data_IF_164483183919
#
_entry.id   IF_164483183919
#
_cell.length_a   1.000
_cell.length_b   1.000
_cell.length_c   1.000
_cell.angle_alpha   90.00
_cell.angle_beta   90.00
_cell.angle_gamma   90.00
#
_symmetry.space_group_name_H-M   'P 1'
#
loop_
_entity.id
_entity.type
_entity.pdbx_description
1 polymer ?
#
# COMPACT_ATOMS: atom_id res chain seq x y z
N UNK A 1 -16.62 -65.38 16.89
CA UNK A 1 -17.28 -64.17 16.74
C UNK A 1 -16.10 -63.33 17.26
N UNK A 2 -14.61 -62.61 16.74
CA UNK A 2 -13.22 -61.66 16.58
C UNK A 2 -13.48 -61.31 15.37
N UNK A 3 -14.04 -60.26 15.40
CA UNK A 3 -13.67 -59.08 14.02
C UNK A 3 -12.20 -58.78 15.02
N UNK A 4 -11.39 -58.95 13.74
CA UNK A 4 -10.18 -59.21 13.52
C UNK A 4 -9.45 -57.73 14.09
N UNK A 5 -8.62 -57.25 15.20
CA UNK A 5 -8.12 -55.92 15.28
C UNK A 5 -7.70 -54.80 13.92
N UNK A 6 -7.24 -56.12 13.21
CA UNK A 6 -6.80 -55.75 11.52
C UNK A 6 -7.59 -54.36 11.18
N UNK A 7 -8.64 -55.30 11.18
CA UNK A 7 -9.93 -54.14 10.09
C UNK A 7 -10.02 -52.87 11.04
N UNK A 8 -9.88 -52.77 11.95
CA UNK A 8 -10.43 -51.44 12.82
C UNK A 8 -8.98 -50.67 12.41
N UNK A 9 -8.00 -51.10 12.42
CA UNK A 9 -6.57 -50.71 12.16
C UNK A 9 -6.51 -49.82 11.05
N UNK A 10 -7.03 -50.94 10.02
CA UNK A 10 -6.80 -50.66 8.44
C UNK A 10 -8.14 -49.30 7.97
N UNK A 11 -8.95 -49.40 9.14
CA UNK A 11 -10.29 -48.57 8.81
C UNK A 11 -9.39 -47.10 9.21
N UNK A 12 -9.17 -47.06 10.32
CA UNK A 12 -8.39 -46.09 10.55
C UNK A 12 -7.16 -45.29 10.33
N UNK A 13 -6.33 -46.02 9.69
CA UNK A 13 -5.62 -45.26 8.55
C UNK A 13 -5.94 -44.62 7.36
N UNK A 14 -7.03 -45.57 6.82
CA UNK A 14 -7.84 -44.70 6.04
C UNK A 14 -8.63 -43.64 5.77
N UNK A 15 -8.81 -43.34 7.06
CA UNK A 15 -9.58 -42.22 7.13
C UNK A 15 -8.61 -40.87 7.21
N UNK A 16 -7.33 -41.21 8.11
CA UNK A 16 -6.54 -40.15 8.41
C UNK A 16 -5.84 -39.99 7.04
N UNK A 17 -5.93 -40.70 6.26
CA UNK A 17 -5.01 -40.38 4.55
C UNK A 17 -6.19 -39.63 4.12
N UNK A 18 -7.25 -39.62 4.51
CA UNK A 18 -8.27 -38.64 3.45
C UNK A 18 -8.74 -37.42 4.52
N UNK A 19 -8.18 -37.55 5.50
CA UNK A 19 -8.15 -35.94 6.31
C UNK A 19 -6.84 -35.06 5.80
N UNK A 20 -5.84 -36.07 5.95
CA UNK A 20 -4.56 -35.09 5.03
C UNK A 20 -4.80 -34.75 4.12
N UNK A 21 -5.46 -35.23 3.09
CA UNK A 21 -5.19 -34.89 2.31
C UNK A 21 -6.56 -33.65 1.82
N UNK A 22 -7.75 -33.59 2.08
CA UNK A 22 -8.25 -33.19 2.45
C UNK A 22 -7.87 -31.49 3.56
N UNK A 23 -7.32 -31.78 4.17
CA UNK A 23 -6.01 -30.63 4.86
C UNK A 23 -5.35 -29.88 4.04
N UNK A 24 -4.81 -30.49 3.55
CA UNK A 24 -3.54 -30.53 2.42
C UNK A 24 -4.20 -29.03 1.11
N UNK A 25 -5.27 -29.90 0.86
CA UNK A 25 -6.45 -28.93 -0.24
C UNK A 25 -6.75 -27.88 0.36
N UNK A 26 -6.98 -28.14 1.29
CA UNK A 26 -7.90 -26.86 2.14
C UNK A 26 -6.75 -26.13 2.13
N UNK A 27 -5.09 -26.33 3.09
CA UNK A 27 -4.13 -25.68 2.79
C UNK A 27 -3.63 -24.87 1.07
N UNK A 28 -3.64 -25.18 0.32
CA UNK A 28 -3.38 -24.67 -1.14
C UNK A 28 -4.53 -24.04 -1.15
N UNK A 29 -5.37 -23.83 -0.83
CA UNK A 29 -6.41 -23.53 -1.78
C UNK A 29 -6.37 -21.61 -0.48
N UNK A 30 -6.17 -22.32 0.41
CA UNK A 30 -5.79 -20.79 1.38
C UNK A 30 -4.69 -19.77 0.89
N UNK A 31 -3.59 -20.56 0.79
CA UNK A 31 -2.17 -20.22 0.62
C UNK A 31 -2.47 -19.93 -1.10
N UNK A 32 -3.40 -20.27 -2.01
CA UNK A 32 -3.74 -19.75 -3.12
C UNK A 32 -4.51 -18.10 -3.32
N UNK A 33 -5.37 -18.61 -2.41
CA UNK A 33 -6.18 -17.11 -1.90
C UNK A 33 -5.29 -16.03 -1.63
N UNK A 34 -4.19 -16.55 -0.86
CA UNK A 34 -3.17 -15.21 -0.47
C UNK A 34 -2.43 -14.91 -1.65
N UNK A 35 -1.75 -15.57 -2.60
CA UNK A 35 -0.76 -15.63 -3.22
C UNK A 35 -1.54 -14.85 -5.07
N UNK A 36 -2.96 -15.01 -5.18
CA UNK A 36 -3.51 -14.25 -5.75
C UNK A 36 -3.91 -12.52 -5.73
N UNK A 37 -3.45 -12.01 -6.38
CA UNK A 37 -4.10 -10.78 -6.86
C UNK A 37 -3.30 -9.12 -6.56
N UNK A 38 -2.27 -9.48 -5.81
CA UNK A 38 -1.51 -8.06 -5.11
C UNK A 38 -0.94 -7.24 -6.89
N UNK A 39 -0.68 -8.37 -7.78
CA UNK A 39 -0.04 -7.78 -8.97
C UNK A 39 -1.24 -7.72 -10.14
N UNK A 40 -2.26 -8.22 -10.26
CA UNK A 40 -3.73 -8.36 -10.55
C UNK A 40 -4.19 -6.78 -10.86
N UNK A 41 -4.20 -6.33 -8.96
CA UNK A 41 -5.02 -4.77 -9.09
C UNK A 41 -4.36 -3.82 -9.44
N UNK A 42 -3.16 -3.66 -9.73
CA UNK A 42 -2.50 -2.72 -9.99
C UNK A 42 -2.69 -2.93 -11.63
N UNK A 43 -3.66 -1.67 -12.40
CA UNK A 43 -3.51 -1.71 -13.58
C UNK A 43 -2.15 -1.06 -14.31
N UNK A 44 -1.84 -0.97 -15.13
CA UNK A 44 -0.79 -0.19 -16.05
C UNK A 44 -1.26 1.28 -16.89
N UNK A 45 -0.96 2.36 -15.69
CA UNK A 45 -2.37 3.23 -15.85
C UNK A 45 -0.78 4.61 -16.88
N UNK A 46 0.56 3.92 -16.93
CA UNK A 46 1.19 5.08 -17.46
C UNK A 46 1.30 5.67 -19.09
N UNK A 47 0.14 5.09 -19.50
CA UNK A 47 0.11 5.94 -20.90
C UNK A 47 -1.24 6.84 -20.54
N UNK A 48 -2.19 6.87 -19.74
CA UNK A 48 -3.08 7.74 -18.47
C UNK A 48 -2.37 9.00 -18.19
N UNK A 49 -1.10 8.87 -18.05
CA UNK A 49 -0.13 9.99 -16.82
C UNK A 49 0.74 10.36 -17.98
N UNK A 50 0.94 9.62 -19.35
CA UNK A 50 2.23 10.50 -20.17
C UNK A 50 0.83 10.82 -20.74
N UNK A 51 0.14 11.32 -21.45
CA UNK A 51 -1.56 11.40 -21.76
C UNK A 51 -1.30 12.99 -20.92
N UNK A 52 -1.37 12.95 -20.00
CA UNK A 52 -1.72 14.49 -19.18
C UNK A 52 -0.38 15.23 -18.94
N UNK A 53 0.74 14.45 -18.53
CA UNK A 53 1.78 15.13 -18.70
C UNK A 53 2.59 16.02 -20.10
N UNK A 54 2.05 15.12 -21.28
CA UNK A 54 2.68 15.46 -22.49
C UNK A 54 1.41 16.55 -23.03
N UNK A 55 0.30 16.65 -22.33
CA UNK A 55 -0.79 17.27 -23.12
C UNK A 55 -0.02 19.37 -23.35
N UNK A 56 -0.38 19.81 -24.50
CA UNK A 56 0.57 20.54 -25.14
C UNK A 56 -0.58 22.21 -24.44
N UNK A 57 -0.58 22.10 -23.27
CA UNK A 57 -1.38 22.75 -22.29
C UNK A 57 -0.68 24.38 -21.81
N UNK A 58 0.56 24.79 -22.67
CA UNK A 58 1.46 25.52 -21.44
C UNK A 58 1.99 25.38 -20.23
N UNK A 59 1.24 24.90 -19.58
CA UNK A 59 1.28 24.90 -17.99
C UNK A 59 2.56 23.84 -17.59
N UNK A 60 2.89 24.62 -16.39
CA UNK A 60 4.66 24.14 -16.24
C UNK A 60 4.13 22.99 -15.18
N UNK A 61 5.72 21.87 -15.30
CA UNK A 61 5.69 20.67 -14.89
C UNK A 61 4.94 20.53 -13.79
N UNK A 62 5.24 21.23 -12.66
CA UNK A 62 5.04 21.11 -11.40
C UNK A 62 3.77 21.52 -11.00
N UNK A 63 2.90 21.85 -11.72
CA UNK A 63 1.28 22.57 -11.99
C UNK A 63 0.00 21.48 -12.95
N UNK A 64 1.36 20.65 -13.35
CA UNK A 64 0.60 19.81 -14.86
C UNK A 64 -0.40 18.60 -14.08
N UNK A 65 -0.21 17.96 -13.01
CA UNK A 65 -1.33 17.19 -12.38
C UNK A 65 -2.47 17.81 -12.12
N UNK A 66 -2.90 18.99 -12.17
CA UNK A 66 -3.56 19.84 -11.92
C UNK A 66 -4.06 20.54 -10.58
N UNK A 67 -5.44 20.93 -10.05
CA UNK A 67 -5.67 21.05 -8.70
C UNK A 67 -5.01 20.99 -7.63
N UNK A 68 -4.97 20.02 -7.84
CA UNK A 68 -4.27 19.33 -5.86
C UNK A 68 -2.64 19.78 -5.86
N UNK A 69 -1.63 19.93 -7.21
CA UNK A 69 -0.44 20.35 -7.47
C UNK A 69 -0.34 22.26 -7.11
N UNK A 70 -1.50 22.76 -7.44
CA UNK A 70 -1.41 24.21 -7.20
C UNK A 70 -1.74 23.90 -5.35
N UNK A 71 -2.99 23.32 -5.08
CA UNK A 71 -3.02 23.58 -3.66
C UNK A 71 -1.49 23.24 -2.55
N UNK A 72 -1.24 22.31 -3.56
CA UNK A 72 0.32 21.73 -2.29
C UNK A 72 1.07 23.17 -2.50
N UNK A 73 1.41 23.20 -3.92
CA UNK A 73 2.08 24.74 -3.88
C UNK A 73 1.98 26.01 -3.07
N UNK A 74 0.63 26.25 -3.14
CA UNK A 74 0.48 27.30 -2.58
C UNK A 74 0.32 27.09 -0.88
N UNK A 75 -0.02 25.86 -0.44
CA UNK A 75 0.62 25.89 1.60
C UNK A 75 2.03 25.30 1.74
N UNK A 76 3.06 25.04 0.95
CA UNK A 76 4.10 24.86 1.15
C UNK A 76 4.55 26.36 1.01
N UNK A 77 4.81 27.10 0.23
CA UNK A 77 4.31 28.25 -0.08
C UNK A 77 4.23 29.14 1.24
N UNK A 78 3.31 29.53 1.87
CA UNK A 78 2.56 29.87 3.03
C UNK A 78 3.59 29.07 4.18
N UNK A 79 3.57 28.26 4.34
CA UNK A 79 4.32 27.54 5.41
C UNK A 79 6.01 28.23 5.69
N UNK A 80 6.40 27.88 4.50
CA UNK A 80 7.75 28.30 4.20
C UNK A 80 7.92 30.22 5.03
N UNK A 81 7.30 30.49 3.92
CA UNK A 81 7.55 32.06 4.29
C UNK A 81 6.77 32.53 6.12
N UNK A 82 5.70 31.74 6.35
CA UNK A 82 5.50 31.82 7.92
C UNK A 82 6.53 31.51 8.77
N UNK A 83 7.55 30.30 8.56
CA UNK A 83 8.75 29.89 9.01
C UNK A 83 9.94 30.85 8.64
N UNK A 84 9.84 31.22 7.66
CA UNK A 84 11.14 32.42 7.49
C UNK A 84 10.88 33.54 8.54
N UNK A 85 9.31 34.27 8.55
CA UNK A 85 9.42 35.45 9.47
C UNK A 85 8.97 35.16 10.59
N UNK A 86 8.82 33.66 11.03
CA UNK A 86 9.07 33.16 12.85
C UNK A 86 10.20 33.35 12.59
N UNK A 87 10.97 33.09 12.46
CA UNK A 87 12.86 33.04 12.08
C UNK A 87 13.28 33.98 12.39
N UNK A 88 13.04 35.54 11.12
CA UNK A 88 13.39 36.64 11.39
C UNK A 88 13.15 37.01 12.95
N UNK A 89 11.63 37.10 13.13
CA UNK A 89 11.39 37.45 14.65
C UNK A 89 12.11 36.69 15.44
N UNK A 90 12.54 35.82 15.93
CA UNK A 90 12.97 34.93 16.89
C UNK A 90 14.79 35.63 16.87
N UNK A 91 15.32 35.89 15.48
CA UNK A 91 16.81 36.40 15.43
C UNK A 91 16.73 37.84 16.38
N UNK A 92 15.74 38.26 15.71
CA UNK A 92 15.51 40.21 16.18
C UNK A 92 15.25 40.54 17.58
N UNK A 93 14.26 39.67 17.91
CA UNK A 93 13.48 39.37 19.59
C UNK A 93 15.25 38.81 20.29
N UNK A 94 15.82 38.15 19.66
CA UNK A 94 17.29 37.64 20.33
C UNK A 94 18.34 38.55 20.26
N UNK A 95 18.60 39.23 19.34
CA UNK A 95 19.40 40.36 19.00
C UNK A 95 19.23 41.82 20.03
N UNK A 96 17.93 42.20 20.52
CA UNK A 96 17.36 42.99 21.45
C UNK A 96 17.68 42.14 22.50
N UNK A 97 18.57 42.86 23.81
CA UNK A 97 18.89 42.50 24.89
C UNK A 97 17.84 42.75 25.75
N UNK A 98 16.57 41.72 26.28
CA UNK A 98 15.58 41.78 27.73
C UNK A 98 16.42 42.17 28.80
N UNK A 99 16.59 43.11 29.20
CA UNK A 99 16.49 43.48 30.68
C UNK A 99 15.45 43.10 31.42
#
# INVERSE_FOLDING_TARGET
MSTSLSDVIERTRGTETSSMRNFMVLGQRLCRSLSTSSRAQIQNRVLEKQKIFQADNDLPVHLKGGIKDVIYYRITMGITMAGTALSVYTIVHAAFAHK
#
